data_IF_761363879602
#
_entry.id   IF_761363879602
#
_cell.length_a   1.000
_cell.length_b   1.000
_cell.length_c   1.000
_cell.angle_alpha   90.00
_cell.angle_beta   90.00
_cell.angle_gamma   90.00
#
_symmetry.space_group_name_H-M   'P 1'
#
loop_
_entity.id
_entity.type
_entity.pdbx_description
1 polymer ?
#
# COMPACT_ATOMS: atom_id res chain seq x y z
N UNK A 1 2.71 7.54 -26.43
CA UNK A 1 4.10 6.72 -25.36
C UNK A 1 5.13 7.41 -25.54
N UNK A 2 6.03 7.07 -24.57
CA UNK A 2 7.47 7.52 -24.69
C UNK A 2 8.49 6.79 -24.36
N UNK A 3 9.25 6.57 -24.75
CA UNK A 3 10.42 5.68 -24.57
C UNK A 3 11.82 6.68 -24.23
N UNK A 4 12.40 6.23 -22.94
CA UNK A 4 13.48 7.40 -22.44
C UNK A 4 14.44 6.44 -21.75
N UNK A 5 16.05 6.35 -22.17
CA UNK A 5 17.17 6.09 -21.78
C UNK A 5 17.87 7.18 -21.59
N UNK A 6 18.42 7.19 -20.26
CA UNK A 6 19.45 8.69 -19.80
C UNK A 6 18.51 9.93 -20.25
N UNK A 7 17.64 9.74 -19.67
CA UNK A 7 16.91 11.12 -19.85
C UNK A 7 16.83 12.19 -19.03
N UNK A 8 16.37 13.02 -18.73
CA UNK A 8 15.34 14.58 -18.00
C UNK A 8 14.37 14.95 -18.38
N UNK A 9 12.95 14.22 -17.92
CA UNK A 9 11.87 14.66 -18.27
C UNK A 9 10.88 15.29 -17.42
N UNK A 10 10.30 16.61 -17.61
CA UNK A 10 8.93 17.24 -17.18
C UNK A 10 8.19 17.22 -18.29
N UNK A 11 6.94 16.94 -17.61
CA UNK A 11 5.81 17.01 -17.68
C UNK A 11 5.29 18.73 -16.94
N UNK A 12 5.11 19.30 -17.97
CA UNK A 12 4.61 20.90 -17.17
C UNK A 12 3.42 21.35 -17.89
N UNK A 13 2.98 22.83 -17.66
CA UNK A 13 1.77 22.96 -18.22
C UNK A 13 1.68 23.46 -19.64
N UNK A 14 2.79 23.71 -20.31
CA UNK A 14 3.02 24.05 -22.10
C UNK A 14 3.34 22.96 -22.67
N UNK A 15 4.45 22.20 -22.23
CA UNK A 15 5.14 21.02 -23.11
C UNK A 15 5.85 19.80 -22.40
N UNK A 16 6.08 18.88 -23.17
CA UNK A 16 6.87 17.80 -22.47
C UNK A 16 8.64 18.73 -22.82
N UNK A 17 9.28 18.67 -21.71
CA UNK A 17 10.30 18.91 -21.83
C UNK A 17 11.53 17.59 -21.71
N UNK A 18 11.99 16.99 -23.10
CA UNK A 18 13.15 15.81 -22.47
C UNK A 18 14.48 16.18 -22.92
N UNK A 19 15.33 16.50 -21.98
CA UNK A 19 16.58 16.19 -22.13
C UNK A 19 17.19 14.80 -22.15
N UNK A 20 17.82 14.41 -23.28
CA UNK A 20 18.67 13.12 -23.28
C UNK A 20 19.96 13.38 -23.54
N UNK A 21 20.84 13.32 -22.07
CA UNK A 21 21.85 12.95 -22.01
C UNK A 21 22.65 12.17 -22.56
N UNK A 22 22.80 11.91 -23.80
CA UNK A 22 23.97 11.05 -24.56
C UNK A 22 25.29 11.71 -24.07
N UNK A 23 26.19 11.11 -23.75
CA UNK A 23 27.36 11.49 -23.43
C UNK A 23 28.15 12.24 -24.63
N UNK A 24 27.49 12.44 -25.51
CA UNK A 24 28.00 13.54 -26.16
C UNK A 24 27.80 14.78 -27.07
N UNK A 25 26.33 15.43 -26.46
CA UNK A 25 25.69 16.44 -26.33
C UNK A 25 24.27 16.68 -26.14
N UNK A 26 23.91 17.62 -25.31
CA UNK A 26 22.47 18.03 -24.67
C UNK A 26 21.97 18.76 -26.22
N UNK A 27 20.87 17.70 -26.22
CA UNK A 27 19.58 18.08 -27.43
C UNK A 27 18.23 17.93 -26.50
N UNK A 28 18.09 19.62 -26.51
CA UNK A 28 16.52 19.44 -25.55
C UNK A 28 15.46 19.86 -26.83
N UNK A 29 15.03 18.49 -27.36
CA UNK A 29 13.60 18.57 -28.68
C UNK A 29 12.52 18.51 -27.95
N UNK A 30 11.54 19.15 -28.18
CA UNK A 30 10.35 19.16 -27.46
C UNK A 30 9.95 18.28 -28.52
N UNK A 31 9.51 17.27 -27.63
CA UNK A 31 8.39 16.21 -28.25
C UNK A 31 7.05 16.63 -28.01
N UNK A 32 6.97 16.85 -29.02
CA UNK A 32 4.98 16.98 -29.22
C UNK A 32 4.44 16.22 -28.88
N UNK A 33 3.54 15.98 -27.78
CA UNK A 33 2.62 15.14 -26.88
C UNK A 33 1.00 15.81 -27.74
N UNK A 34 0.81 14.60 -28.20
CA UNK A 34 -0.77 14.81 -28.95
C UNK A 34 -1.53 15.47 -27.70
N UNK A 35 -1.35 16.78 -27.66
CA UNK A 35 -2.37 17.39 -26.66
C UNK A 35 -4.00 17.82 -27.57
N UNK A 36 -4.67 16.48 -27.02
CA UNK A 36 -6.39 16.57 -26.95
C UNK A 36 -6.76 17.91 -26.77
N UNK A 37 -6.60 19.08 -28.24
CA UNK A 37 -7.40 20.32 -28.20
C UNK A 37 -8.33 20.55 -27.96
N UNK A 38 -8.97 20.88 -26.79
CA UNK A 38 -10.43 21.12 -26.77
C UNK A 38 -10.27 22.10 -25.73
N UNK A 39 -10.96 23.28 -25.58
CA UNK A 39 -11.44 24.23 -24.61
C UNK A 39 -10.30 25.04 -23.94
N UNK A 40 -10.69 26.53 -24.10
CA UNK A 40 -9.65 27.52 -23.77
C UNK A 40 -9.74 27.37 -21.51
N UNK A 41 -8.59 26.60 -21.69
CA UNK A 41 -8.08 26.98 -20.37
C UNK A 41 -6.81 25.90 -20.03
N UNK A 42 -5.23 26.84 -20.38
CA UNK A 42 -4.09 26.02 -20.53
C UNK A 42 -3.76 24.75 -19.35
N UNK A 43 -4.44 23.94 -19.32
CA UNK A 43 -4.15 22.94 -18.53
C UNK A 43 -3.63 21.63 -19.84
N UNK A 44 -2.19 20.88 -20.03
CA UNK A 44 -1.74 20.38 -20.99
C UNK A 44 -2.09 18.73 -20.07
N UNK A 45 -2.51 17.84 -21.00
CA UNK A 45 -3.27 16.69 -20.35
C UNK A 45 -2.02 15.73 -21.21
N UNK A 46 -0.93 14.90 -20.79
CA UNK A 46 -0.42 13.98 -21.13
C UNK A 46 -1.48 12.56 -20.83
N UNK A 47 -1.51 11.81 -21.86
CA UNK A 47 -2.50 10.44 -21.78
C UNK A 47 -1.47 9.65 -22.54
N UNK A 48 -0.81 8.09 -22.18
CA UNK A 48 0.17 7.42 -22.64
C UNK A 48 0.70 6.89 -21.46
N UNK A 49 1.45 5.94 -22.30
CA UNK A 49 2.57 5.17 -21.46
C UNK A 49 3.82 5.58 -21.10
N UNK A 50 4.57 5.68 -20.45
CA UNK A 50 5.96 6.20 -20.06
C UNK A 50 7.16 4.62 -19.77
N UNK A 51 7.98 4.12 -20.54
CA UNK A 51 8.97 3.10 -20.61
C UNK A 51 10.37 3.98 -20.46
N UNK A 52 10.98 4.32 -19.16
CA UNK A 52 12.29 5.00 -18.94
C UNK A 52 13.01 4.03 -18.42
N UNK A 53 14.45 4.00 -18.29
CA UNK A 53 15.71 3.50 -18.12
C UNK A 53 16.47 4.35 -17.68
N UNK A 54 17.23 4.69 -16.50
CA UNK A 54 18.57 5.83 -15.75
C UNK A 54 17.79 7.12 -16.07
N UNK A 55 16.32 7.05 -15.95
CA UNK A 55 16.15 8.50 -16.62
C UNK A 55 15.20 8.77 -14.95
N UNK A 56 14.88 10.69 -15.52
CA UNK A 56 14.27 11.37 -14.39
C UNK A 56 12.88 11.51 -14.72
N UNK A 57 11.64 11.42 -13.71
CA UNK A 57 10.57 12.19 -14.61
C UNK A 57 9.96 12.99 -13.42
N UNK A 58 9.24 14.25 -13.79
CA UNK A 58 8.95 15.09 -13.01
C UNK A 58 7.25 15.84 -13.61
N UNK A 59 6.49 15.42 -12.70
CA UNK A 59 4.91 15.41 -13.41
C UNK A 59 4.51 16.46 -12.63
N UNK A 60 4.23 17.97 -13.27
CA UNK A 60 3.78 19.32 -12.63
C UNK A 60 2.40 19.50 -12.97
N UNK A 61 1.55 19.05 -14.06
CA UNK A 61 0.61 18.84 -14.51
C UNK A 61 -0.38 17.20 -15.00
N UNK A 62 -1.64 17.58 -15.45
CA UNK A 62 -2.45 16.45 -16.08
C UNK A 62 -1.70 15.45 -16.25
N UNK A 63 -1.66 14.27 -16.10
CA UNK A 63 -0.95 12.84 -16.21
C UNK A 63 -1.93 11.72 -16.11
N UNK A 64 -2.44 11.02 -17.13
CA UNK A 64 -2.87 9.70 -17.25
C UNK A 64 -2.42 8.63 -18.17
N UNK A 65 -1.88 7.56 -17.63
CA UNK A 65 -1.35 6.46 -18.39
C UNK A 65 -0.66 5.72 -17.07
N UNK A 66 0.32 4.71 -17.69
CA UNK A 66 1.08 3.37 -17.18
C UNK A 66 2.57 4.27 -17.07
N UNK A 67 3.47 3.83 -16.24
CA UNK A 67 4.50 4.29 -16.23
C UNK A 67 5.58 2.92 -15.81
N UNK A 68 6.27 2.80 -16.66
CA UNK A 68 7.26 1.29 -16.11
C UNK A 68 8.77 1.80 -16.37
N UNK A 69 9.54 1.66 -15.12
CA UNK A 69 10.69 2.18 -15.28
C UNK A 69 11.54 1.64 -14.36
N UNK A 70 12.89 1.57 -14.84
CA UNK A 70 14.10 0.88 -14.29
C UNK A 70 15.13 2.11 -13.89
N UNK A 71 16.04 1.95 -12.79
CA UNK A 71 16.85 2.80 -12.77
C UNK A 71 16.94 4.24 -12.42
N UNK A 72 15.37 4.94 -12.28
CA UNK A 72 14.96 5.63 -12.70
C UNK A 72 14.57 6.45 -11.40
N UNK A 73 14.01 8.13 -11.47
CA UNK A 73 13.63 8.78 -10.37
C UNK A 73 11.96 9.60 -10.93
N UNK A 74 11.45 9.17 -10.21
CA UNK A 74 9.64 9.78 -10.62
C UNK A 74 9.44 11.31 -9.44
N UNK A 75 8.94 11.58 -9.89
CA UNK A 75 8.46 13.10 -8.93
C UNK A 75 7.22 13.67 -9.43
N UNK A 76 6.09 13.37 -8.53
CA UNK A 76 4.44 14.12 -8.95
C UNK A 76 4.52 14.85 -8.10
N UNK A 77 4.32 16.50 -8.76
CA UNK A 77 4.11 17.71 -7.94
C UNK A 77 2.92 18.05 -8.73
N UNK A 78 1.84 17.31 -9.20
CA UNK A 78 0.85 17.74 -9.51
C UNK A 78 -0.88 16.97 -8.56
N UNK A 79 -1.57 17.90 -8.53
CA UNK A 79 -3.01 16.99 -8.07
C UNK A 79 -3.18 16.09 -8.98
N UNK A 80 -3.44 15.86 -10.41
CA UNK A 80 -4.38 15.61 -11.54
C UNK A 80 -2.91 14.47 -12.18
N UNK A 81 -2.54 13.32 -11.45
CA UNK A 81 -1.77 12.23 -11.92
C UNK A 81 -2.36 11.06 -11.43
N UNK A 82 -2.84 10.00 -12.54
CA UNK A 82 -3.78 9.29 -12.68
C UNK A 82 -2.84 7.94 -13.16
N UNK A 83 -2.57 7.06 -12.58
CA UNK A 83 -1.70 5.22 -12.97
C UNK A 83 -3.04 4.72 -13.37
N UNK A 84 -3.41 4.22 -14.77
CA UNK A 84 -4.53 3.55 -15.31
C UNK A 84 -3.43 1.94 -16.34
N UNK A 85 -3.88 1.16 -15.87
CA UNK A 85 -3.40 -0.60 -15.86
C UNK A 85 -2.50 -0.64 -15.52
N UNK A 86 -1.31 -0.95 -15.39
CA UNK A 86 -0.08 -1.88 -14.50
C UNK A 86 1.56 -0.97 -14.85
N UNK A 87 1.72 -0.56 -13.48
CA UNK A 87 2.61 0.54 -13.58
C UNK A 87 3.75 -0.39 -12.57
N UNK A 88 4.80 -0.36 -12.92
CA UNK A 88 6.07 -0.98 -12.36
C UNK A 88 7.52 -0.54 -12.40
N UNK A 89 7.97 -0.22 -11.29
CA UNK A 89 8.95 0.76 -10.86
C UNK A 89 10.29 -0.09 -10.31
N UNK A 90 11.02 -0.54 -10.72
CA UNK A 90 11.99 -1.32 -10.49
C UNK A 90 13.76 -0.82 -9.90
N UNK A 91 14.10 -0.98 -8.87
CA UNK A 91 14.94 0.05 -8.42
C UNK A 91 15.23 1.65 -8.90
N UNK A 92 14.21 2.19 -8.47
CA UNK A 92 13.62 3.40 -8.53
C UNK A 92 12.89 4.12 -7.40
N UNK A 93 13.10 5.14 -7.55
CA UNK A 93 12.33 5.99 -6.60
C UNK A 93 11.13 6.93 -7.50
N UNK A 94 10.08 6.78 -6.47
CA UNK A 94 8.71 7.56 -6.63
C UNK A 94 8.47 8.72 -5.22
N UNK A 95 8.46 9.79 -5.85
CA UNK A 95 8.20 11.05 -4.69
C UNK A 95 6.55 11.47 -5.14
N UNK A 96 5.66 11.67 -3.81
CA UNK A 96 5.01 12.37 -4.26
C UNK A 96 5.05 13.61 -3.36
N UNK A 97 5.41 14.80 -4.07
CA UNK A 97 5.71 15.76 -3.31
C UNK A 97 4.54 16.62 -2.42
N UNK A 98 4.98 17.78 -2.03
CA UNK A 98 3.63 18.74 -0.96
C UNK A 98 2.49 19.07 -2.29
N UNK A 99 1.40 18.96 -2.20
CA UNK A 99 0.38 19.73 -2.87
C UNK A 99 -0.19 18.80 -4.00
N UNK A 100 1.24 17.26 -4.05
CA UNK A 100 0.76 16.40 -5.27
C UNK A 100 -0.24 15.23 -4.54
N UNK A 101 -0.54 14.98 -5.71
CA UNK A 101 -1.69 13.28 -5.80
C UNK A 101 -1.73 12.78 -6.39
N UNK A 102 -1.17 11.61 -6.28
CA UNK A 102 -1.13 10.41 -7.24
C UNK A 102 -2.00 8.89 -7.01
N UNK A 103 -3.12 9.20 -7.65
CA UNK A 103 -4.30 8.33 -8.22
C UNK A 103 -4.08 7.01 -9.09
N UNK A 104 -3.72 5.88 -8.37
CA UNK A 104 -3.52 4.38 -8.50
C UNK A 104 -4.92 3.69 -8.77
N UNK A 105 -5.27 3.87 -10.26
CA UNK A 105 -6.44 2.68 -10.63
C UNK A 105 -6.84 1.94 -10.65
N UNK A 106 -5.08 1.14 -11.66
CA UNK A 106 -4.42 0.06 -11.96
C UNK A 106 -4.07 -0.77 -10.55
N UNK A 107 -2.90 -0.94 -11.27
CA UNK A 107 -1.47 -1.55 -9.88
C UNK A 107 -0.49 -0.86 -10.05
N UNK A 108 0.38 -0.47 -8.89
CA UNK A 108 1.20 -0.11 -8.90
C UNK A 108 1.97 -0.74 -8.04
N UNK A 109 3.24 -1.53 -9.03
CA UNK A 109 4.30 -2.11 -7.98
C UNK A 109 5.44 -1.60 -8.23
N UNK A 110 6.54 -1.41 -7.32
CA UNK A 110 7.45 -1.05 -6.95
C UNK A 110 8.42 -1.54 -5.76
N UNK A 111 9.78 -2.14 -5.91
CA UNK A 111 10.23 -2.24 -5.28
C UNK A 111 11.25 -1.01 -4.30
N UNK A 112 11.54 0.17 -4.80
CA UNK A 112 11.63 1.08 -3.92
C UNK A 112 11.10 2.00 -3.38
N UNK A 113 9.73 1.94 -3.47
CA UNK A 113 8.57 2.31 -2.45
C UNK A 113 7.94 3.78 -2.68
N UNK A 114 7.51 4.53 -2.00
CA UNK A 114 6.56 5.43 -2.64
C UNK A 114 7.44 6.57 -1.37
N UNK A 115 7.51 7.53 -1.74
CA UNK A 115 7.83 8.28 -0.29
C UNK A 115 6.95 9.49 -0.79
N UNK A 116 6.13 9.69 0.37
CA UNK A 116 5.15 11.00 0.46
C UNK A 116 5.73 12.12 1.42
N UNK A 117 6.23 13.12 0.52
CA UNK A 117 7.02 14.53 0.80
C UNK A 117 5.50 15.20 1.11
N UNK A 118 4.80 15.09 1.91
CA UNK A 118 3.77 16.46 1.95
C UNK A 118 2.21 15.52 1.11
N UNK A 119 2.56 14.44 -0.07
CA UNK A 119 1.78 14.20 -0.86
C UNK A 119 0.69 13.22 -0.44
N UNK A 120 0.11 12.61 -1.24
CA UNK A 120 -1.04 11.76 -1.17
C UNK A 120 -1.13 11.08 -2.10
N UNK A 121 -1.48 9.49 -1.86
CA UNK A 121 -1.71 8.34 -2.57
C UNK A 121 -2.73 8.03 -2.25
N UNK A 122 -3.60 8.27 -3.68
CA UNK A 122 -4.75 7.36 -3.42
C UNK A 122 -5.13 5.92 -4.09
N UNK A 123 -4.96 5.24 -3.78
CA UNK A 123 -5.18 4.01 -4.48
C UNK A 123 -6.75 3.19 -4.85
N UNK A 124 -7.27 3.33 -5.88
CA UNK A 124 -8.86 3.09 -5.90
C UNK A 124 -8.85 1.78 -6.70
N UNK A 125 -9.62 1.09 -6.55
CA UNK A 125 -10.48 -0.11 -6.74
C UNK A 125 -11.59 -0.18 -7.74
N UNK A 126 -12.34 1.50 -7.64
CA UNK A 126 -13.55 1.65 -7.98
C UNK A 126 -14.48 1.73 -7.34
N UNK A 127 -15.42 2.22 -7.93
CA UNK A 127 -17.19 2.53 -6.87
C UNK A 127 -17.88 1.04 -6.60
N UNK A 128 -17.55 0.17 -7.13
CA UNK A 128 -18.34 -1.03 -6.84
C UNK A 128 -17.58 -1.80 -5.69
N UNK A 129 -18.39 -1.84 -4.56
CA UNK A 129 -17.80 -2.57 -3.71
C UNK A 129 -16.97 -3.74 -3.60
N UNK A 130 -15.61 -3.70 -3.72
CA UNK A 130 -14.78 -4.68 -4.20
C UNK A 130 -14.98 -5.68 -3.76
N UNK A 131 -14.78 -6.74 -4.47
CA UNK A 131 -14.54 -8.25 -4.06
C UNK A 131 -13.47 -8.12 -2.90
N UNK A 132 -12.57 -7.64 -2.82
CA UNK A 132 -11.73 -8.01 -2.07
C UNK A 132 -12.29 -7.86 -0.81
N UNK A 133 -12.49 -7.57 -0.12
CA UNK A 133 -13.04 -7.66 1.11
C UNK A 133 -14.50 -8.55 1.20
N UNK A 134 -15.53 -8.92 0.53
CA UNK A 134 -16.21 -9.78 0.09
C UNK A 134 -15.59 -11.25 -0.16
N UNK A 135 -14.40 -11.49 -0.69
CA UNK A 135 -13.23 -12.44 -0.87
C UNK A 135 -12.72 -12.70 0.15
N UNK A 136 -12.25 -12.27 0.99
CA UNK A 136 -11.69 -12.10 2.48
C UNK A 136 -12.10 -12.57 3.24
N UNK A 137 -13.51 -12.53 3.18
CA UNK A 137 -14.53 -12.78 4.76
C UNK A 137 -14.85 -13.98 4.13
N UNK A 138 -14.80 -14.38 2.82
CA UNK A 138 -15.62 -15.49 2.17
C UNK A 138 -14.40 -16.66 2.87
N UNK A 139 -13.20 -16.45 2.06
CA UNK A 139 -12.15 -16.96 2.42
C UNK A 139 -11.56 -17.68 3.94
N UNK A 140 -11.76 -16.59 5.13
CA UNK A 140 -11.92 -16.47 6.51
C UNK A 140 -12.95 -17.52 6.92
N UNK A 141 -13.97 -17.36 6.12
CA UNK A 141 -14.91 -18.73 6.83
C UNK A 141 -14.66 -19.76 6.14
N UNK A 142 -14.36 -20.19 5.28
CA UNK A 142 -13.92 -21.53 4.90
C UNK A 142 -12.93 -22.20 5.35
N UNK A 143 -13.36 -23.47 6.12
CA UNK A 143 -12.22 -24.53 6.74
C UNK A 143 -11.17 -25.19 5.41
N UNK A 144 -10.30 -24.12 5.74
CA UNK A 144 -9.40 -24.86 4.22
C UNK A 144 -9.26 -23.84 3.45
N UNK A 145 -9.86 -22.91 3.37
CA UNK A 145 -10.11 -22.08 2.72
C UNK A 145 -7.95 -21.23 1.92
N UNK A 146 -7.83 -21.19 1.00
CA UNK A 146 -6.52 -20.95 0.24
C UNK A 146 -5.45 -20.07 1.36
N UNK A 147 -4.50 -21.45 2.02
CA UNK A 147 -3.73 -20.37 2.40
C UNK A 147 -2.85 -20.10 1.69
N UNK A 148 -2.47 -18.46 2.37
CA UNK A 148 -1.66 -17.43 2.87
C UNK A 148 -1.20 -17.36 1.38
N UNK A 149 -0.84 -18.31 0.58
CA UNK A 149 0.26 -17.99 -0.60
C UNK A 149 -0.63 -17.61 -1.94
N UNK A 150 -1.66 -18.74 -1.74
CA UNK A 150 -2.18 -18.93 -2.99
C UNK A 150 -3.21 -17.77 -2.85
N UNK A 151 -3.69 -16.99 -1.78
CA UNK A 151 -4.56 -15.66 -1.60
C UNK A 151 -3.89 -14.76 -2.09
N UNK A 152 -2.72 -14.21 -1.86
CA UNK A 152 -1.66 -13.18 -1.56
C UNK A 152 -1.64 -13.04 -3.20
N UNK A 153 -1.26 -14.28 -3.88
CA UNK A 153 -0.71 -14.31 -5.36
C UNK A 153 -1.97 -14.10 -5.90
N UNK A 154 -3.40 -13.95 -5.77
CA UNK A 154 -4.43 -13.94 -6.37
C UNK A 154 -4.77 -12.55 -6.42
N UNK A 155 -4.43 -11.90 -5.07
CA UNK A 155 -4.62 -10.29 -4.92
C UNK A 155 -3.69 -9.56 -5.33
N UNK A 156 -2.74 -9.79 -5.40
CA UNK A 156 -1.67 -9.45 -6.99
C UNK A 156 -2.16 -8.49 -8.25
N UNK A 157 -3.02 -9.54 -8.74
CA UNK A 157 -4.07 -9.23 -10.15
C UNK A 157 -5.36 -8.25 -9.60
N UNK A 158 -5.91 -7.55 -8.61
CA UNK A 158 -6.72 -6.98 -8.34
C UNK A 158 -6.28 -5.42 -8.69
N UNK A 159 -7.63 -5.21 -9.59
CA UNK A 159 -7.35 -3.48 -9.38
C UNK A 159 -7.57 -2.59 -8.51
N UNK A 160 -6.73 -1.45 -8.66
CA UNK A 160 -6.61 -0.71 -7.62
C UNK A 160 -5.73 -1.44 -6.23
N UNK A 161 -4.38 -1.79 -7.11
CA UNK A 161 -3.76 -2.35 -6.08
C UNK A 161 -2.19 -1.55 -6.02
N UNK A 162 -1.61 -1.45 -4.63
CA UNK A 162 -0.55 -1.26 -4.14
C UNK A 162 0.69 -2.31 -4.02
N UNK A 163 1.40 -3.09 -4.80
CA UNK A 163 2.61 -3.53 -4.22
C UNK A 163 3.94 -2.85 -3.77
N UNK A 164 4.27 -2.78 -2.69
CA UNK A 164 5.20 -1.73 -1.98
C UNK A 164 5.59 -1.67 -1.12
N UNK A 165 5.79 -0.30 -0.43
CA UNK A 165 6.24 0.23 0.59
C UNK A 165 6.19 1.80 0.80
N UNK A 166 5.43 2.16 1.89
CA UNK A 166 5.23 3.57 1.97
C UNK A 166 6.03 4.39 2.70
N UNK A 167 6.54 5.44 2.39
CA UNK A 167 7.68 6.14 3.55
C UNK A 167 7.11 7.72 3.63
N UNK A 168 6.37 7.67 4.50
CA UNK A 168 5.70 9.46 4.25
C UNK A 168 4.52 9.92 6.26
N UNK A 169 5.75 9.76 6.66
CA UNK A 169 5.47 10.66 8.37
C UNK A 169 4.45 12.01 8.34
N UNK A 170 4.73 12.52 6.98
CA UNK A 170 3.87 13.49 6.39
C UNK A 170 2.93 13.39 5.41
N UNK A 171 2.76 12.13 5.17
CA UNK A 171 1.92 12.02 3.71
C UNK A 171 0.68 10.91 4.37
N UNK A 172 -0.07 10.98 3.32
CA UNK A 172 -1.74 10.68 3.54
C UNK A 172 -1.99 9.85 2.31
N UNK A 173 -2.45 8.31 2.85
CA UNK A 173 -3.05 7.37 2.00
C UNK A 173 -4.22 7.31 2.18
N UNK A 174 -4.85 6.68 1.09
CA UNK A 174 -6.67 6.81 1.04
C UNK A 174 -7.03 5.33 0.26
N UNK A 175 -7.42 4.45 0.38
CA UNK A 175 -7.34 2.95 0.07
C UNK A 175 -9.03 2.94 0.03
N UNK A 176 -9.11 2.69 -1.56
CA UNK A 176 -10.61 2.81 -1.70
C UNK A 176 -11.12 1.55 -2.44
N UNK A 177 -11.89 0.62 -2.01
CA UNK A 177 -12.20 -1.22 -2.32
C UNK A 177 -10.24 -1.27 -3.62
N UNK A 178 -9.61 -1.43 -2.75
CA UNK A 178 -8.09 -1.66 -2.90
C UNK A 178 -7.67 -2.47 -2.23
N UNK A 179 -6.27 -3.09 -2.45
CA UNK A 179 -5.58 -3.69 -1.44
C UNK A 179 -4.07 -3.41 -1.57
N UNK A 180 -3.25 -2.82 -0.39
CA UNK A 180 -2.01 -2.92 -0.43
C UNK A 180 -1.59 -3.94 -0.06
N UNK A 181 -0.09 -4.26 -0.68
CA UNK A 181 0.99 -5.65 -0.13
C UNK A 181 1.84 -4.58 0.26
N UNK A 182 2.34 -4.99 1.47
CA UNK A 182 3.30 -4.50 1.62
C UNK A 182 4.44 -4.90 1.78
N UNK A 183 5.57 -4.51 1.62
CA UNK A 183 7.14 -5.31 0.81
C UNK A 183 7.97 -4.95 1.90
N UNK A 184 7.68 -3.71 2.83
CA UNK A 184 8.54 -3.22 3.99
C UNK A 184 7.75 -2.67 4.75
N UNK A 185 8.48 -2.07 5.90
CA UNK A 185 8.01 -1.30 6.84
C UNK A 185 7.65 0.15 6.36
N UNK A 186 6.46 0.24 6.63
CA UNK A 186 5.71 1.61 5.85
C UNK A 186 5.32 2.44 7.24
N UNK A 187 5.33 3.92 7.33
CA UNK A 187 5.21 5.02 7.68
C UNK A 187 3.88 5.82 6.82
N UNK A 188 2.72 6.19 7.25
CA UNK A 188 2.01 7.14 6.93
C UNK A 188 1.92 8.46 8.00
N UNK A 189 1.39 9.53 7.49
CA UNK A 189 0.77 10.21 8.87
C UNK A 189 -1.09 10.37 9.08
N UNK A 190 -1.74 10.02 7.72
CA UNK A 190 -3.01 9.53 8.40
C UNK A 190 -3.25 8.48 6.88
N UNK A 191 -3.89 7.56 7.48
CA UNK A 191 -4.55 6.47 6.47
C UNK A 191 -5.96 6.40 6.87
N UNK A 192 -6.57 6.73 5.53
CA UNK A 192 -8.14 6.21 5.27
C UNK A 192 -8.04 5.16 4.48
N UNK A 193 -8.65 3.99 5.12
CA UNK A 193 -9.41 2.93 4.38
C UNK A 193 -10.82 2.39 4.33
N UNK A 194 -11.58 2.19 2.81
CA UNK A 194 -12.87 1.64 3.05
C UNK A 194 -12.72 0.66 1.85
N UNK A 195 -13.37 -0.60 2.33
CA UNK A 195 -13.64 -1.84 1.63
C UNK A 195 -12.53 -2.22 1.52
N UNK A 196 -11.24 -2.38 1.54
CA UNK A 196 -9.87 -2.04 1.24
C UNK A 196 -9.58 -3.58 2.11
N UNK A 197 -8.36 -3.88 1.76
CA UNK A 197 -7.44 -4.96 1.90
C UNK A 197 -6.13 -4.61 2.50
N UNK A 198 -5.42 -4.50 3.63
CA UNK A 198 -3.80 -4.67 3.78
C UNK A 198 -3.45 -6.17 4.13
N UNK A 199 -2.33 -6.46 3.31
CA UNK A 199 -1.14 -7.63 3.93
C UNK A 199 -0.01 -6.29 4.21
N UNK A 200 0.42 -6.91 5.64
CA UNK A 200 1.36 -6.40 5.97
C UNK A 200 2.66 -7.21 5.52
N UNK A 201 2.61 -8.57 5.40
CA UNK A 201 3.88 -9.20 4.71
C UNK A 201 3.25 -10.57 3.70
N UNK A 202 4.98 -10.80 3.00
CA UNK A 202 4.25 -12.25 2.58
C UNK A 202 4.21 -13.50 3.32
N UNK A 203 3.27 -14.17 2.40
CA UNK A 203 3.44 -15.65 3.12
C UNK A 203 5.20 -16.07 3.14
N UNK A 204 6.07 -16.64 4.21
CA UNK A 204 7.51 -17.00 4.47
C UNK A 204 8.35 -15.69 4.50
N UNK A 205 8.23 -14.45 4.15
CA UNK A 205 8.43 -13.47 4.15
C UNK A 205 8.46 -12.48 5.53
N UNK A 206 9.60 -12.08 5.52
CA UNK A 206 9.65 -10.95 6.46
C UNK A 206 8.30 -10.59 7.39
N UNK A 207 8.38 -9.84 8.44
CA UNK A 207 7.52 -9.44 9.10
C UNK A 207 7.45 -7.75 8.98
N UNK A 208 6.30 -6.97 8.86
CA UNK A 208 6.90 -5.76 8.61
C UNK A 208 5.72 -4.90 9.75
N UNK A 209 6.29 -3.46 10.25
CA UNK A 209 5.66 -2.65 10.76
C UNK A 209 4.89 -1.46 9.68
N UNK A 210 3.52 -0.98 10.34
CA UNK A 210 3.23 -0.05 9.52
C UNK A 210 2.98 0.97 10.56
N UNK A 211 3.35 1.99 10.71
CA UNK A 211 3.47 3.11 11.50
C UNK A 211 2.37 4.14 10.90
N UNK A 212 1.42 4.84 12.01
CA UNK A 212 0.14 5.74 10.86
C UNK A 212 0.24 6.88 12.03
N UNK A 213 0.17 8.11 11.76
CA UNK A 213 -0.52 8.97 12.96
C UNK A 213 -1.65 8.83 13.09
N UNK A 214 -2.50 8.96 12.41
CA UNK A 214 -4.18 8.94 12.45
C UNK A 214 -5.00 7.53 11.38
N UNK A 215 -6.08 6.80 11.70
CA UNK A 215 -6.27 5.86 10.49
C UNK A 215 -8.07 6.23 11.30
N UNK A 216 -8.38 6.22 9.77
CA UNK A 216 -10.19 6.01 9.49
C UNK A 216 -10.07 4.91 8.76
N UNK A 217 -10.80 3.83 9.36
CA UNK A 217 -10.90 2.36 8.76
C UNK A 217 -12.23 1.53 8.73
N UNK A 218 -13.18 1.41 7.83
CA UNK A 218 -13.99 0.65 7.65
C UNK A 218 -14.20 -0.23 6.76
N UNK A 219 -15.32 -1.23 6.82
CA UNK A 219 -15.31 -2.19 5.73
C UNK A 219 -13.72 -2.93 5.40
N UNK A 220 -12.93 -3.64 5.92
CA UNK A 220 -11.45 -3.72 5.70
C UNK A 220 -11.09 -4.74 6.44
N UNK A 221 -9.94 -5.51 5.37
CA UNK A 221 -9.41 -6.63 6.43
C UNK A 221 -7.89 -6.14 6.72
N UNK A 222 -7.60 -6.08 8.01
CA UNK A 222 -5.85 -6.09 7.94
C UNK A 222 -5.32 -7.94 8.02
N UNK A 223 -4.32 -8.53 7.10
CA UNK A 223 -4.22 -9.38 7.19
C UNK A 223 -2.45 -9.44 7.92
N UNK A 224 -2.53 -10.07 9.30
CA UNK A 224 -1.30 -10.11 9.60
C UNK A 224 -0.76 -11.50 9.76
N UNK A 225 0.59 -11.26 10.13
CA UNK A 225 1.20 -12.91 10.39
C UNK A 225 2.20 -12.98 11.22
N UNK A 226 2.11 -13.90 12.46
CA UNK A 226 2.97 -13.86 13.38
C UNK A 226 3.57 -15.77 13.31
N UNK A 227 5.06 -15.84 13.81
CA UNK A 227 5.12 -17.19 14.21
C UNK A 227 5.61 -17.52 15.37
N UNK A 228 4.30 -16.83 16.49
CA UNK A 228 4.38 -16.78 17.91
C UNK A 228 5.63 -15.84 18.92
N UNK A 229 6.94 -15.85 18.34
CA UNK A 229 8.11 -14.95 18.25
C UNK A 229 8.24 -13.86 17.65
N UNK A 230 7.76 -13.25 16.54
CA UNK A 230 7.29 -12.08 15.92
C UNK A 230 6.63 -11.92 15.34
N UNK A 231 6.06 -11.05 14.69
CA UNK A 231 5.10 -10.29 14.22
C UNK A 231 4.91 -9.18 13.35
N UNK A 232 3.75 -9.06 12.28
CA UNK A 232 3.86 -8.06 11.61
C UNK A 232 3.07 -7.29 12.84
N UNK A 233 3.20 -5.49 12.56
CA UNK A 233 2.49 -4.88 13.66
C UNK A 233 1.88 -3.33 12.94
N UNK A 234 1.01 -3.06 13.32
CA UNK A 234 0.28 -1.99 13.57
C UNK A 234 0.07 -0.98 14.61
N UNK A 235 1.23 0.12 14.46
CA UNK A 235 1.04 1.14 15.72
C UNK A 235 0.10 2.33 14.96
N UNK A 236 -0.65 2.83 15.46
CA UNK A 236 -1.51 4.05 15.39
C UNK A 236 -1.17 5.02 16.86
N UNK A 237 -0.68 6.22 16.74
CA UNK A 237 -0.14 6.94 17.43
C UNK A 237 -1.32 8.45 18.26
N UNK A 238 -1.92 8.69 17.24
CA UNK A 238 -2.59 9.53 17.13
C UNK A 238 -3.99 9.71 17.72
N UNK A 239 -4.61 8.31 16.72
CA UNK A 239 -6.22 8.39 16.78
C UNK A 239 -6.29 7.17 15.73
N UNK A 240 -6.96 6.08 16.35
CA UNK A 240 -7.75 5.23 15.39
C UNK A 240 -9.41 4.92 15.66
N UNK A 241 -10.13 4.99 14.96
CA UNK A 241 -11.69 4.51 14.13
C UNK A 241 -11.34 4.25 13.13
N UNK A 242 -12.85 3.43 13.26
CA UNK A 242 -13.68 2.64 12.69
C UNK A 242 -14.42 1.48 13.42
N UNK A 243 -14.98 0.49 12.00
CA UNK A 243 -16.72 -0.09 12.37
C UNK A 243 -16.21 -1.28 11.04
N UNK A 244 -16.87 -2.44 11.99
CA UNK A 244 -16.95 -3.55 10.69
C UNK A 244 -15.59 -4.09 9.68
N UNK A 245 -14.76 -3.75 10.89
CA UNK A 245 -13.10 -4.38 9.87
C UNK A 245 -12.83 -5.67 10.67
N UNK A 246 -12.03 -6.61 10.10
CA UNK A 246 -11.67 -7.65 10.49
C UNK A 246 -10.02 -7.09 10.74
N UNK A 247 -9.38 -8.00 11.63
CA UNK A 247 -7.89 -8.53 11.82
C UNK A 247 -8.06 -9.97 11.87
N UNK A 248 -7.11 -10.19 10.41
CA UNK A 248 -6.92 -11.90 9.88
C UNK A 248 -5.70 -12.02 10.65
N UNK A 249 -5.47 -12.57 11.31
CA UNK A 249 -4.23 -13.49 11.89
C UNK A 249 -3.83 -14.43 11.48
N UNK A 250 -2.49 -14.66 10.95
CA UNK A 250 -1.93 -16.35 10.28
C UNK A 250 -0.94 -16.42 11.09
N UNK A 251 -0.97 -17.63 11.50
CA UNK A 251 0.17 -17.97 12.79
C UNK A 251 0.90 -18.97 10.96
N UNK A 252 2.14 -18.55 11.15
CA UNK A 252 3.02 -19.44 10.23
C UNK A 252 4.03 -20.46 10.62
N UNK A 253 4.33 -20.67 11.92
CA UNK A 253 4.86 -21.72 12.47
C UNK A 253 4.74 -22.12 13.48
N UNK A 254 5.41 -23.46 13.90
CA UNK A 254 5.02 -23.94 15.34
C UNK A 254 6.87 -23.45 16.24
N UNK A 255 6.10 -22.75 17.08
CA UNK A 255 7.29 -22.78 18.10
C UNK A 255 7.17 -24.14 19.11
N UNK A 256 8.16 -24.98 19.25
CA UNK A 256 8.23 -26.07 20.48
C UNK A 256 8.52 -25.45 21.87
N UNK A 257 7.17 -25.55 22.08
CA UNK A 257 7.48 -25.53 23.62
C UNK A 257 7.32 -23.88 24.12
N UNK A 258 7.90 -23.17 23.72
CA UNK A 258 7.85 -21.72 24.46
C UNK A 258 6.21 -21.00 24.39
N UNK A 259 6.44 -20.69 25.65
CA UNK A 259 4.99 -19.64 25.90
C UNK A 259 5.34 -18.09 25.09
N UNK A 260 4.54 -17.84 23.87
CA UNK A 260 4.24 -16.59 23.52
C UNK A 260 3.71 -15.34 24.16
N UNK A 261 4.75 -14.66 24.54
CA UNK A 261 4.40 -13.56 25.47
C UNK A 261 3.47 -12.29 24.96
N UNK A 262 2.63 -12.12 25.31
CA UNK A 262 1.82 -11.00 24.97
C UNK A 262 2.86 -10.38 23.00
N UNK A 263 2.31 -10.70 22.31
CA UNK A 263 2.99 -10.19 21.02
C UNK A 263 1.65 -8.72 20.79
N UNK A 264 1.91 -7.51 20.74
CA UNK A 264 1.22 -6.86 20.31
C UNK A 264 1.30 -6.69 18.73
N UNK A 265 -0.01 -7.02 18.31
CA UNK A 265 -0.40 -6.89 16.75
C UNK A 265 -0.51 -5.45 16.18
N UNK A 266 -1.53 -4.94 17.02
CA UNK A 266 -2.04 -3.70 16.46
C UNK A 266 -1.93 -2.93 18.02
N UNK A 267 -1.23 -1.45 17.93
CA UNK A 267 -1.30 -1.08 19.32
C UNK A 267 -2.25 0.50 18.79
N UNK A 268 -3.13 1.26 19.64
CA UNK A 268 -3.70 2.39 19.36
C UNK A 268 -3.17 3.25 20.82
N UNK A 269 -3.99 4.41 20.64
CA UNK A 269 -4.27 5.18 21.89
C UNK A 269 -4.69 5.05 22.69
N UNK A 270 -5.30 5.69 23.91
CA UNK A 270 -6.04 5.42 24.77
C UNK A 270 -7.61 5.65 25.10
N UNK A 271 -8.85 5.05 25.05
CA UNK A 271 -9.80 5.63 24.68
C UNK A 271 -10.54 4.71 23.06
N UNK A 272 -9.43 4.43 22.70
CA UNK A 272 -9.28 3.52 21.15
C UNK A 272 -10.38 2.37 21.35
N UNK A 273 -11.57 2.29 20.79
CA UNK A 273 -13.02 1.60 20.96
C UNK A 273 -12.20 -0.21 20.84
N UNK A 274 -12.54 -1.34 21.35
CA UNK A 274 -12.31 -2.91 20.70
C UNK A 274 -13.15 -3.20 20.06
N UNK A 275 -13.76 -2.44 19.63
CA UNK A 275 -14.82 -2.61 18.39
C UNK A 275 -14.58 -2.74 17.16
N UNK A 276 -13.24 -1.65 17.10
CA UNK A 276 -12.65 -1.46 15.60
C UNK A 276 -12.16 -2.71 15.19
N UNK A 277 -12.28 -3.82 15.38
CA UNK A 277 -11.94 -5.15 15.10
C UNK A 277 -12.39 -6.09 15.59
N UNK A 278 -13.06 -6.79 14.52
CA UNK A 278 -13.04 -8.15 15.20
C UNK A 278 -12.12 -9.32 14.40
N UNK A 279 -11.75 -9.89 15.58
CA UNK A 279 -10.49 -11.11 15.47
C UNK A 279 -11.12 -12.08 15.01
N UNK A 280 -10.24 -12.97 13.58
CA UNK A 280 -10.16 -14.51 13.22
C UNK A 280 -8.88 -14.52 13.25
N UNK A 281 -8.44 -15.83 13.81
CA UNK A 281 -7.56 -16.67 13.51
C UNK A 281 -7.75 -17.92 12.10
N UNK A 282 -5.95 -17.63 12.18
CA UNK A 282 -6.00 -19.19 10.96
C UNK A 282 -4.63 -19.88 11.14
N UNK A 283 -4.92 -21.12 11.55
CA UNK A 283 -3.72 -21.71 11.64
C UNK A 283 -3.53 -22.73 10.40
N UNK A 284 -1.85 -22.59 10.09
CA UNK A 284 -1.49 -22.88 8.95
C UNK A 284 -0.79 -23.94 9.05
N UNK A 285 -0.65 -24.36 10.38
CA UNK A 285 -0.02 -25.89 11.08
C UNK A 285 -0.71 -27.05 11.92
N UNK A 286 -0.35 -28.16 12.09
CA UNK A 286 -0.73 -28.66 13.04
C UNK A 286 -0.45 -28.36 14.39
N UNK A 287 -1.13 -27.79 15.51
CA UNK A 287 -0.46 -26.99 16.61
C UNK A 287 -1.51 -27.66 17.77
N UNK A 288 -0.88 -28.17 18.69
CA UNK A 288 -1.82 -28.50 19.98
C UNK A 288 -1.88 -27.12 21.16
N UNK A 289 -1.37 -26.09 20.43
CA UNK A 289 -2.24 -24.93 20.95
C UNK A 289 -3.28 -23.76 20.44
N UNK A 290 -3.95 -23.35 20.59
CA UNK A 290 -5.09 -22.75 20.27
C UNK A 290 -4.33 -21.03 20.49
N UNK A 291 -4.12 -20.30 19.75
CA UNK A 291 -3.48 -18.71 19.75
C UNK A 291 -5.00 -18.33 20.23
N UNK A 292 -4.53 -17.24 21.06
CA UNK A 292 -5.99 -15.84 21.36
C UNK A 292 -5.47 -14.73 20.79
N UNK A 293 -6.32 -13.99 20.19
CA UNK A 293 -5.94 -12.72 20.02
C UNK A 293 -7.36 -12.08 20.86
N UNK A 294 -6.63 -11.03 21.56
CA UNK A 294 -7.85 -9.89 22.07
C UNK A 294 -7.39 -8.45 22.50
N UNK A 295 -8.41 -7.99 22.24
CA UNK A 295 -7.93 -6.28 22.69
C UNK A 295 -7.99 -6.06 23.95
N UNK A 296 -7.14 -5.50 24.49
CA UNK A 296 -6.95 -5.14 25.42
C UNK A 296 -6.95 -3.36 25.75
N UNK A 297 -7.80 -3.04 26.80
CA UNK A 297 -7.94 -1.05 26.99
C UNK A 297 -7.15 -1.18 28.39
N UNK A 298 -6.45 0.09 28.22
CA UNK A 298 -5.54 0.36 29.35
C UNK A 298 -5.47 2.03 29.18
N UNK A 299 -4.92 2.24 30.53
CA UNK A 299 -4.53 3.67 30.56
C UNK A 299 -3.58 4.41 29.66
N UNK A 300 -2.44 3.35 29.44
CA UNK A 300 -1.58 3.79 28.02
C UNK A 300 -1.86 3.57 26.66
N UNK A 301 -3.17 2.93 26.49
CA UNK A 301 -3.40 2.51 25.16
C UNK A 301 -4.87 1.53 24.82
N UNK A 302 -5.06 1.17 23.78
CA UNK A 302 -5.30 -0.26 23.57
C UNK A 302 -4.62 -0.89 22.67
N UNK A 303 -4.43 -2.17 23.09
CA UNK A 303 -3.89 -3.28 21.96
C UNK A 303 -4.43 -4.61 21.56
N UNK A 304 -4.57 -4.89 20.56
CA UNK A 304 -4.74 -6.37 20.41
C UNK A 304 -3.83 -7.29 20.31
N UNK A 305 -3.94 -8.18 21.09
CA UNK A 305 -2.44 -8.82 21.31
C UNK A 305 -2.19 -10.39 21.44
N UNK A 306 -1.32 -10.77 21.16
CA UNK A 306 -1.19 -12.25 20.89
C UNK A 306 -0.99 -13.39 22.11
N UNK A 307 -1.85 -13.65 22.87
CA UNK A 307 -2.02 -14.38 23.49
C UNK A 307 -1.85 -16.05 23.61
N UNK A 308 -0.72 -17.28 24.17
CA UNK A 308 -0.61 -18.50 23.75
C UNK A 308 -1.68 -19.37 24.70
N UNK A 309 -2.74 -19.83 24.35
CA UNK A 309 -3.50 -20.57 25.80
C UNK A 309 -3.05 -22.09 25.26
N UNK A 310 -2.55 -22.95 26.26
CA UNK A 310 -2.12 -24.15 26.77
C UNK A 310 -3.16 -24.67 26.85
N UNK A 311 -3.81 -25.69 25.60
CA UNK A 311 -4.86 -26.64 26.11
C UNK A 311 -4.48 -27.58 27.41
N UNK A 312 -5.42 -26.91 28.34
CA UNK A 312 -5.78 -28.29 29.67
C UNK A 312 -5.08 -29.72 29.23
N UNK A 313 -3.91 -30.08 30.01
CA UNK A 313 -3.53 -32.00 29.80
C UNK A 313 -4.57 -32.47 30.39
#
# INVERSE_FOLDING_TARGET
DIDADNATMVLGSDSLYLDMKDGTGSSSAPVKGTSAAGGASGTSTFRGNVNMRHSSLTVRDHFTGSITASDSRIVVNSENVRLEGDSRLTSSALTVSDGGRLHVKGGLETDGGVTLDGGTLLVDGGSVRNDVYERLLAWSEERGGLNGSGEYDFMTGAAGLLRGYVRGSAGNVNLQNAAWMMTGNSSVKHLESSGSALYFSRPGGEFHTLTAGSMDISDSVLVMRTDLHHSDQLRVTESLRGKNNLLLVDFTERSDGQKALNIPLVTAPAGTGADVFSVKTRDTGFSHITPVVRAEQGTGGTAWQLNVVQPET
#
